data_IF_760991495671
#
_entry.id   IF_760991495671
#
_cell.length_a   1.000
_cell.length_b   1.000
_cell.length_c   1.000
_cell.angle_alpha   90.00
_cell.angle_beta   90.00
_cell.angle_gamma   90.00
#
_symmetry.space_group_name_H-M   'P 1'
#
loop_
_entity.id
_entity.type
_entity.pdbx_description
1 polymer ?
#
# COMPACT_ATOMS: atom_id res chain seq x y z
N UNK A 1 6.74 13.11 6.90
CA UNK A 1 6.40 12.70 5.72
C UNK A 1 7.37 11.96 4.84
N UNK A 2 8.53 11.96 4.78
CA UNK A 2 9.58 11.46 4.15
C UNK A 2 9.68 9.63 4.35
N UNK A 3 9.42 8.77 5.41
CA UNK A 3 9.49 7.91 5.88
C UNK A 3 7.88 7.10 5.26
N UNK A 4 6.76 7.80 4.91
CA UNK A 4 5.63 7.68 4.90
C UNK A 4 5.64 7.83 3.81
N UNK A 5 6.30 8.38 2.57
CA UNK A 5 6.21 8.45 1.55
C UNK A 5 6.53 7.37 0.82
N UNK A 6 7.82 6.76 1.34
CA UNK A 6 8.30 5.41 1.24
C UNK A 6 7.41 4.18 1.50
N UNK A 7 6.58 3.89 2.30
CA UNK A 7 5.91 3.10 2.71
C UNK A 7 5.18 3.07 1.55
N UNK A 8 4.23 4.13 1.57
CA UNK A 8 3.49 4.46 0.13
C UNK A 8 3.80 3.74 -0.85
N UNK A 9 4.85 3.87 -0.89
CA UNK A 9 5.74 3.59 -2.40
C UNK A 9 5.78 2.46 -2.83
N UNK A 10 6.18 1.28 -1.51
CA UNK A 10 6.50 0.27 -1.45
C UNK A 10 4.67 -0.81 -1.42
N UNK A 11 4.04 0.07 -1.15
CA UNK A 11 2.53 -0.14 -1.38
C UNK A 11 2.08 -0.84 -2.93
N UNK A 12 2.85 0.54 -3.37
CA UNK A 12 1.87 0.77 -4.72
C UNK A 12 2.77 -0.19 -5.45
N UNK A 13 3.81 -0.45 -5.68
CA UNK A 13 5.03 -1.51 -6.01
C UNK A 13 3.83 -2.64 -5.95
N UNK A 14 3.81 -3.41 -4.65
CA UNK A 14 3.36 -4.44 -4.70
C UNK A 14 1.75 -4.74 -5.21
N UNK A 15 1.00 -3.38 -4.97
CA UNK A 15 -0.53 -3.68 -6.05
C UNK A 15 -0.24 -3.74 -7.81
N UNK A 16 0.37 -2.88 -8.21
CA UNK A 16 1.31 -3.11 -9.68
C UNK A 16 1.83 -4.37 -9.74
N UNK A 17 2.24 -5.62 -9.17
CA UNK A 17 2.78 -6.20 -8.99
C UNK A 17 1.16 -7.51 -8.99
N UNK A 18 0.08 -7.37 -8.31
CA UNK A 18 -1.42 -7.52 -8.22
C UNK A 18 -1.68 -7.80 -9.61
N UNK A 19 -1.93 -6.50 -10.27
CA UNK A 19 -2.40 -6.12 -11.81
C UNK A 19 -2.29 -7.38 -12.57
N UNK A 20 -1.09 -8.00 -12.17
CA UNK A 20 -0.89 -9.00 -13.39
C UNK A 20 -1.57 -10.24 -13.49
N UNK A 21 -2.30 -10.45 -12.29
CA UNK A 21 -2.85 -11.90 -11.90
C UNK A 21 -4.27 -11.74 -12.69
N UNK A 22 -4.32 -12.68 -13.61
CA UNK A 22 -5.77 -12.88 -14.52
C UNK A 22 -7.04 -13.08 -13.36
N UNK A 23 -7.17 -14.01 -12.93
CA UNK A 23 -8.08 -14.46 -11.83
C UNK A 23 -8.29 -13.56 -10.77
N UNK A 24 -9.90 -12.87 -10.39
CA UNK A 24 -10.08 -12.18 -10.02
C UNK A 24 -10.35 -12.18 -8.73
N UNK A 25 -10.63 -13.60 -8.29
CA UNK A 25 -10.14 -14.01 -6.75
C UNK A 25 -9.16 -13.87 -6.11
N UNK A 26 -8.36 -14.59 -7.34
CA UNK A 26 -6.63 -14.92 -6.52
C UNK A 26 -5.99 -13.61 -6.67
N UNK A 27 -6.80 -12.43 -7.28
CA UNK A 27 -6.48 -11.23 -7.09
C UNK A 27 -6.76 -10.62 -5.85
N UNK A 28 -7.93 -10.92 -5.57
CA UNK A 28 -8.83 -10.17 -4.38
C UNK A 28 -7.51 -10.69 -3.08
N UNK A 29 -7.35 -11.86 -3.03
CA UNK A 29 -7.00 -13.12 -1.74
C UNK A 29 -5.38 -12.41 -1.86
N UNK A 30 -4.54 -12.16 -2.76
CA UNK A 30 -3.22 -11.18 -2.89
C UNK A 30 -3.28 -10.26 -2.52
N UNK A 31 -4.36 -9.40 -2.83
CA UNK A 31 -4.51 -8.01 -2.30
C UNK A 31 -4.98 -8.13 -0.81
N UNK A 32 -5.68 -8.72 -0.28
CA UNK A 32 -5.93 -9.20 0.83
C UNK A 32 -4.55 -9.41 2.06
N UNK A 33 -3.93 -10.03 1.37
CA UNK A 33 -2.27 -10.64 1.78
C UNK A 33 -1.59 -9.36 2.02
N UNK A 34 -1.42 -9.00 1.18
CA UNK A 34 -0.13 -7.68 0.71
C UNK A 34 -0.75 -6.71 1.83
N UNK A 35 -2.02 -6.10 2.03
CA UNK A 35 -2.55 -4.95 2.85
C UNK A 35 -1.87 -5.55 4.39
N UNK A 36 -2.40 -7.07 4.21
CA UNK A 36 -2.00 -7.19 6.14
C UNK A 36 -0.63 -7.67 6.00
N UNK A 37 0.14 -7.75 4.79
CA UNK A 37 1.65 -7.74 5.49
C UNK A 37 2.08 -6.47 4.88
N UNK A 38 1.39 -4.97 4.87
CA UNK A 38 1.89 -3.85 4.96
C UNK A 38 1.81 -3.54 6.21
N UNK A 39 -0.13 -4.05 7.06
CA UNK A 39 0.09 -3.44 8.33
C UNK A 39 1.16 -3.95 9.29
N UNK A 40 1.82 -5.18 9.42
CA UNK A 40 2.68 -5.65 9.80
C UNK A 40 3.89 -4.69 10.03
N UNK A 41 4.01 -4.42 8.44
CA UNK A 41 5.37 -3.21 8.44
C UNK A 41 5.25 -1.89 8.84
N UNK A 42 3.68 -1.33 8.85
CA UNK A 42 3.69 -0.12 9.68
C UNK A 42 3.60 -0.34 11.13
N UNK A 43 3.44 -1.31 11.63
CA UNK A 43 3.18 -1.51 13.09
C UNK A 43 4.63 -1.54 13.34
N UNK A 44 4.87 -0.68 14.64
CA UNK A 44 5.98 -0.65 15.61
C UNK A 44 6.56 -1.80 16.00
N UNK A 45 6.84 -3.00 15.43
CA UNK A 45 7.67 -4.08 16.12
C UNK A 45 8.80 -4.01 15.14
N UNK A 46 9.50 -3.48 16.73
CA UNK A 46 11.56 -2.90 16.05
C UNK A 46 12.63 -4.52 15.93
N UNK A 47 12.03 -5.50 16.58
CA UNK A 47 12.59 -6.62 16.29
C UNK A 47 13.04 -7.84 15.63
N UNK A 48 11.76 -7.75 14.99
CA UNK A 48 11.55 -9.04 13.64
C UNK A 48 11.78 -8.70 12.24
N UNK A 49 12.16 -7.14 11.92
CA UNK A 49 11.75 -6.46 10.82
C UNK A 49 13.24 -6.57 10.17
N UNK A 50 14.19 -7.08 10.71
CA UNK A 50 15.59 -7.11 10.52
C UNK A 50 15.91 -7.99 9.63
N UNK A 51 15.91 -9.04 10.00
CA UNK A 51 16.24 -10.32 9.86
C UNK A 51 15.21 -10.91 8.75
N UNK A 52 14.03 -10.44 8.88
CA UNK A 52 13.20 -10.37 7.50
C UNK A 52 13.16 -10.10 6.18
N UNK A 53 13.90 -8.95 6.50
CA UNK A 53 14.28 -8.01 5.45
C UNK A 53 15.83 -8.17 4.59
N UNK A 54 16.76 -8.71 5.26
CA UNK A 54 17.80 -9.21 4.23
C UNK A 54 17.84 -10.24 4.16
N UNK A 55 16.62 -11.47 4.55
CA UNK A 55 17.17 -12.37 3.63
C UNK A 55 15.66 -12.56 1.99
N UNK A 56 14.80 -11.52 2.22
CA UNK A 56 14.30 -10.86 1.05
C UNK A 56 14.57 -10.20 0.21
N UNK A 57 16.14 -9.63 0.53
CA UNK A 57 16.44 -8.64 -0.62
C UNK A 57 17.43 -8.94 -1.55
N UNK A 58 17.92 -10.18 -1.16
CA UNK A 58 18.73 -11.62 -1.59
C UNK A 58 17.95 -12.23 -2.71
N UNK A 59 16.43 -12.25 -2.63
CA UNK A 59 15.69 -13.34 -3.57
C UNK A 59 15.22 -12.29 -4.75
N UNK A 60 15.32 -10.84 -4.37
CA UNK A 60 14.45 -9.90 -5.59
C UNK A 60 15.54 -9.64 -6.71
N UNK A 61 16.71 -9.68 -6.07
CA UNK A 61 17.49 -8.79 -7.61
C UNK A 61 18.23 -10.11 -8.57
N UNK A 62 17.90 -11.46 -7.92
CA UNK A 62 17.85 -12.41 -9.02
C UNK A 62 16.99 -13.60 -9.61
N UNK A 63 16.77 -13.50 -10.70
CA UNK A 63 15.79 -14.25 -11.17
C UNK A 63 13.75 -14.17 -11.04
N UNK A 64 14.16 -13.31 -12.24
CA UNK A 64 12.64 -13.48 -13.26
C UNK A 64 12.55 -14.54 -13.64
N UNK A 65 11.70 -15.65 -12.76
CA UNK A 65 10.97 -16.70 -13.42
C UNK A 65 9.48 -16.80 -12.21
N UNK A 66 8.47 -15.85 -12.68
CA UNK A 66 7.45 -16.23 -12.07
C UNK A 66 6.92 -17.85 -13.02
N UNK A 67 7.46 -18.58 -12.28
CA UNK A 67 6.81 -20.31 -12.14
C UNK A 67 5.32 -20.27 -11.54
N UNK A 68 4.72 -21.29 -12.10
CA UNK A 68 3.22 -21.98 -11.95
C UNK A 68 3.48 -22.78 -10.83
N UNK A 69 3.63 -22.10 -9.54
CA UNK A 69 3.46 -22.94 -8.28
C UNK A 69 3.04 -21.99 -7.11
N UNK A 70 1.86 -22.20 -6.68
CA UNK A 70 0.86 -21.44 -6.10
C UNK A 70 1.45 -20.39 -5.26
N UNK A 71 0.37 -19.95 -5.40
CA UNK A 71 0.45 -18.25 -4.45
C UNK A 71 0.65 -18.62 -3.23
N UNK A 72 1.61 -19.05 -2.57
CA UNK A 72 1.73 -19.52 -1.50
C UNK A 72 3.37 -19.12 -0.82
N UNK A 73 3.10 -18.77 0.15
CA UNK A 73 4.55 -17.79 1.04
C UNK A 73 5.35 -16.83 -0.26
N UNK A 74 6.39 -15.88 0.99
CA UNK A 74 7.12 -15.35 -0.13
C UNK A 74 6.50 -13.70 -0.47
N UNK A 75 6.76 -12.71 0.18
CA UNK A 75 6.91 -11.35 1.02
C UNK A 75 6.12 -10.83 -0.55
N UNK A 76 4.95 -10.39 -0.57
CA UNK A 76 4.61 -9.40 -1.32
C UNK A 76 4.80 -7.84 -1.40
N UNK A 77 5.13 -7.37 -0.36
CA UNK A 77 5.82 -6.21 0.06
C UNK A 77 7.25 -6.41 -0.48
N UNK A 78 7.92 -5.25 -1.28
CA UNK A 78 9.09 -4.90 -2.05
C UNK A 78 9.81 -4.27 -0.86
N UNK A 79 10.82 -3.58 -1.17
CA UNK A 79 11.23 -2.88 0.02
C UNK A 79 12.40 -1.97 -0.96
N UNK A 80 12.25 -1.11 -2.00
CA UNK A 80 13.30 -0.46 -2.85
C UNK A 80 14.24 0.47 -2.07
N UNK A 81 15.24 0.84 -2.01
CA UNK A 81 16.23 1.79 -1.77
C UNK A 81 16.55 3.10 -2.98
N UNK A 82 15.33 4.10 -3.26
CA UNK A 82 15.59 5.04 -4.41
C UNK A 82 16.93 6.07 -3.78
N UNK A 83 17.75 6.48 -5.03
CA UNK A 83 18.72 7.33 -4.61
C UNK A 83 18.41 9.13 -4.27
N UNK A 84 16.71 8.77 -4.37
CA UNK A 84 16.44 10.28 -4.49
C UNK A 84 14.77 10.34 -3.62
N UNK A 85 14.89 11.47 -3.08
CA UNK A 85 13.52 11.55 -1.89
C UNK A 85 12.20 11.66 -2.49
N UNK A 86 11.42 10.94 -2.14
CA UNK A 86 9.87 10.95 -2.61
C UNK A 86 8.75 11.85 -2.07
N UNK A 87 8.50 12.20 -3.17
CA UNK A 87 7.47 13.48 -2.83
C UNK A 87 6.29 13.05 -2.07
N UNK A 88 5.65 13.32 -1.28
CA UNK A 88 4.44 12.67 -0.44
C UNK A 88 3.06 12.80 -1.28
N UNK A 89 2.69 13.89 -1.86
CA UNK A 89 1.64 14.25 -2.73
C UNK A 89 1.74 13.49 -3.71
N UNK A 90 2.34 13.35 -4.33
CA UNK A 90 2.68 13.03 -5.65
C UNK A 90 2.70 11.06 -5.97
N UNK A 91 3.25 11.00 -4.66
CA UNK A 91 3.14 9.51 -4.36
C UNK A 91 1.76 8.31 -3.85
N UNK A 92 1.71 9.97 -3.31
CA UNK A 92 -0.01 9.13 -2.78
C UNK A 92 -0.89 9.29 -3.88
N UNK A 93 -0.70 10.50 -4.81
CA UNK A 93 -1.51 10.75 -6.00
C UNK A 93 -1.54 9.37 -6.94
N UNK A 94 -0.22 9.18 -7.06
CA UNK A 94 -0.23 7.79 -7.98
C UNK A 94 -0.39 6.58 -7.57
N UNK A 95 -0.37 6.41 -6.19
CA UNK A 95 -1.03 5.25 -5.04
C UNK A 95 -2.32 5.33 -5.56
N UNK A 96 -2.96 6.37 -5.46
CA UNK A 96 -4.67 6.10 -6.09
C UNK A 96 -4.87 5.75 -7.05
N UNK A 97 -4.04 6.38 -8.02
CA UNK A 97 -4.59 5.71 -9.64
C UNK A 97 -4.39 4.16 -9.78
N UNK A 98 -3.63 4.01 -9.13
CA UNK A 98 -2.83 2.11 -9.11
C UNK A 98 -3.87 1.56 -8.38
N UNK A 99 -4.55 1.96 -7.29
CA UNK A 99 -6.13 1.72 -6.53
C UNK A 99 -7.42 1.96 -7.49
N UNK A 100 -7.20 2.37 -8.27
CA UNK A 100 -8.56 2.40 -9.26
C UNK A 100 -8.38 1.60 -10.52
N UNK A 101 -7.27 1.34 -11.18
CA UNK A 101 -6.97 -0.13 -11.71
C UNK A 101 -7.08 -1.21 -11.44
N UNK A 102 -7.08 -1.59 -9.57
CA UNK A 102 -7.38 -2.22 -8.79
C UNK A 102 -8.55 -2.61 -8.78
N UNK A 103 -9.51 -1.32 -8.42
CA UNK A 103 -10.92 -1.64 -8.46
C UNK A 103 -11.61 -2.12 -9.59
N UNK A 104 -11.10 -1.28 -10.76
CA UNK A 104 -11.36 -1.70 -12.22
C UNK A 104 -11.61 -3.66 -12.32
N UNK A 105 -10.39 -3.57 -11.86
CA UNK A 105 -10.39 -5.02 -11.84
C UNK A 105 -10.89 -6.14 -11.03
N UNK A 106 -11.60 -5.72 -9.69
CA UNK A 106 -12.38 -6.62 -9.00
C UNK A 106 -13.83 -5.81 -9.67
N UNK A 107 -14.27 -5.31 -10.76
CA UNK A 107 -15.73 -5.10 -10.54
C UNK A 107 -15.82 -6.15 -11.92
N UNK A 108 -16.99 -6.94 -11.72
CA UNK A 108 -17.71 -7.93 -12.05
C UNK A 108 -17.87 -7.65 -14.04
N UNK A 109 -17.54 -8.46 -14.70
CA UNK A 109 -18.06 -8.44 -15.92
C UNK A 109 -19.13 -7.70 -16.14
N UNK A 110 -19.91 -7.27 -17.22
CA UNK A 110 -20.92 -6.35 -17.61
C UNK A 110 -22.04 -7.81 -17.84
N UNK A 111 -23.26 -7.70 -17.37
CA UNK A 111 -24.12 -9.45 -17.02
C UNK A 111 -23.51 -10.48 -16.89
N UNK A 112 -22.50 -10.82 -15.40
CA UNK A 112 -22.61 -11.43 -15.20
C UNK A 112 -22.71 -11.93 -13.58
N UNK A 113 -23.43 -12.69 -13.17
CA UNK A 113 -23.90 -12.93 -11.74
C UNK A 113 -22.85 -12.78 -10.80
N UNK A 114 -22.82 -12.18 -10.07
CA UNK A 114 -22.00 -11.85 -9.11
C UNK A 114 -21.96 -12.59 -7.45
N UNK A 115 -21.45 -13.58 -7.15
CA UNK A 115 -21.36 -14.32 -6.28
C UNK A 115 -21.38 -13.59 -4.53
N UNK A 116 -22.22 -13.97 -3.76
CA UNK A 116 -21.88 -12.83 -2.20
C UNK A 116 -20.69 -12.78 -2.61
N UNK A 117 -20.24 -14.09 -2.19
CA UNK A 117 -18.69 -14.25 -1.69
C UNK A 117 -17.52 -13.44 -2.48
N UNK A 118 -17.89 -13.01 -3.48
CA UNK A 118 -16.78 -11.91 -4.61
C UNK A 118 -17.49 -10.53 -3.59
N UNK A 119 -18.85 -10.53 -3.96
CA UNK A 119 -19.26 -8.81 -3.23
C UNK A 119 -18.53 -8.52 -1.66
N UNK A 120 -18.33 -10.25 -0.75
CA UNK A 120 -18.12 -9.85 0.84
C UNK A 120 -16.54 -9.78 0.56
N UNK A 121 -15.42 -9.94 -0.48
CA UNK A 121 -14.34 -10.01 0.00
C UNK A 121 -14.16 -8.69 -1.21
N UNK A 122 -14.61 -8.19 -1.98
CA UNK A 122 -14.51 -6.68 -2.39
C UNK A 122 -14.87 -5.76 -1.32
N UNK A 123 -15.87 -5.62 -0.56
CA UNK A 123 -16.16 -4.80 0.45
C UNK A 123 -14.89 -5.26 1.86
N UNK A 124 -14.50 -5.99 2.01
CA UNK A 124 -14.06 -6.52 3.03
C UNK A 124 -11.91 -5.67 2.87
N UNK A 125 -11.60 -5.89 1.36
CA UNK A 125 -10.28 -4.79 0.82
C UNK A 125 -11.15 -3.89 0.68
N UNK A 126 -11.91 -3.17 0.40
CA UNK A 126 -12.42 -1.80 0.47
C UNK A 126 -12.45 -1.06 1.68
N UNK A 127 -13.10 -1.71 3.01
CA UNK A 127 -12.72 -1.16 4.29
C UNK A 127 -10.82 -1.14 4.73
N UNK A 128 -10.33 -2.24 4.27
CA UNK A 128 -8.84 -2.09 4.33
C UNK A 128 -7.89 -0.95 3.70
N UNK A 129 -8.42 -0.69 2.71
CA UNK A 129 -7.79 0.21 1.76
C UNK A 129 -8.43 1.73 2.45
N UNK A 130 -9.25 1.82 2.60
CA UNK A 130 -10.25 3.47 3.32
C UNK A 130 -9.68 3.36 4.91
N UNK A 131 -9.19 2.29 5.50
CA UNK A 131 -8.70 2.34 6.54
C UNK A 131 -6.99 2.91 6.80
N UNK A 132 -6.52 2.23 6.15
CA UNK A 132 -4.85 1.80 5.70
C UNK A 132 -4.20 3.25 4.73
N UNK A 133 -4.80 3.31 3.96
CA UNK A 133 -4.77 4.55 3.15
C UNK A 133 -4.99 5.61 3.00
N UNK A 134 -6.47 5.59 2.27
CA UNK A 134 -7.76 7.23 2.26
C UNK A 134 -7.75 7.57 4.19
N UNK A 135 -8.15 7.38 4.71
CA UNK A 135 -8.32 7.60 6.52
C UNK A 135 -6.72 8.33 7.18
N UNK A 136 -5.96 7.21 7.09
CA UNK A 136 -4.61 7.05 7.50
C UNK A 136 -4.01 8.37 7.52
N UNK A 137 -3.71 8.39 5.44
CA UNK A 137 -3.38 10.00 5.18
C UNK A 137 -3.78 10.96 5.32
N UNK A 138 -4.94 11.07 5.52
CA UNK A 138 -6.18 12.09 5.79
C UNK A 138 -5.49 12.72 6.72
N UNK A 139 -5.42 11.98 8.25
CA UNK A 139 -5.07 11.96 9.29
C UNK A 139 -3.47 12.79 9.29
N UNK A 140 -2.85 12.21 8.99
CA UNK A 140 -1.57 12.44 8.47
C UNK A 140 -1.48 13.69 7.82
N UNK A 141 -2.30 14.01 6.98
CA UNK A 141 -1.82 15.55 6.54
C UNK A 141 -2.66 16.65 7.27
N UNK A 142 -3.85 16.19 7.89
CA UNK A 142 -4.74 17.42 8.74
C UNK A 142 -3.85 17.28 9.90
N UNK A 143 -3.07 16.26 10.84
CA UNK A 143 -2.20 16.47 12.19
C UNK A 143 -0.97 17.82 11.18
N UNK A 144 -0.26 17.22 9.90
CA UNK A 144 0.63 18.30 9.64
C UNK A 144 0.38 20.04 9.49
N UNK A 145 -1.09 19.88 8.69
CA UNK A 145 -1.56 21.09 8.51
C UNK A 145 -1.87 21.87 10.27
N UNK A 146 -2.26 21.19 11.26
CA UNK A 146 -2.91 21.75 12.38
C UNK A 146 -1.04 22.05 12.89
N UNK A 147 -0.18 21.47 13.05
CA UNK A 147 1.13 21.74 13.31
C UNK A 147 1.86 23.45 12.97
N UNK A 148 1.26 23.75 11.39
CA UNK A 148 1.83 24.39 10.73
C UNK A 148 1.35 25.83 11.05
N UNK A 149 -0.02 25.51 11.20
CA UNK A 149 -1.20 26.44 11.44
C UNK A 149 -0.78 27.20 13.17
N UNK A 150 -0.16 26.12 13.62
CA UNK A 150 -0.18 26.74 15.75
C UNK A 150 1.49 27.40 15.27
N UNK A 151 2.13 27.19 14.36
CA UNK A 151 3.59 27.36 14.51
C UNK A 151 3.14 29.01 13.82
N UNK A 152 2.53 29.12 13.23
CA UNK A 152 2.42 30.62 12.59
C UNK A 152 1.72 31.30 13.17
N UNK A 153 0.33 31.00 13.66
CA UNK A 153 0.25 31.52 14.96
C UNK A 153 1.11 32.14 16.10
N UNK A 154 1.90 31.42 16.59
CA UNK A 154 2.71 31.87 17.94
C UNK A 154 3.84 32.87 16.84
N UNK A 155 4.03 32.69 15.81
CA UNK A 155 4.96 33.79 15.21
C UNK A 155 4.24 35.37 15.56
N UNK A 156 3.11 34.96 14.43
CA UNK A 156 2.01 36.37 14.49
C UNK A 156 1.80 37.05 15.66
N UNK A 157 1.70 36.25 16.77
CA UNK A 157 1.44 36.64 18.65
C UNK A 157 2.64 37.13 19.23
N UNK A 158 4.42 36.54 18.79
CA UNK A 158 5.05 37.12 19.22
C UNK A 158 5.88 38.31 18.32
N UNK A 159 5.28 38.73 17.59
CA UNK A 159 5.62 40.12 16.70
C UNK A 159 7.00 40.14 15.74
N UNK A 160 7.51 38.43 15.37
CA UNK A 160 8.09 37.99 14.14
C UNK A 160 7.54 38.37 13.00
#
# INVERSE_FOLDING_TARGET
>A
MKKRSGQLFQLGLGIGKLLRIADSAEFGKAFDALLSEFDVAIGDSPSKQKNSLFSRLNKTFGDQQLNNDGLSAYGLLEIVQLPFELDFIETYITLCEILVLSYSKLLPARGSDCPDSHFECVHRLDLKIKKHIIHSVIREINGAAKLILEEQFHALANGE
#
